data_IF_949614502642
#
_entry.id   IF_949614502642
#
_cell.length_a   1.000
_cell.length_b   1.000
_cell.length_c   1.000
_cell.angle_alpha   90.00
_cell.angle_beta   90.00
_cell.angle_gamma   90.00
#
_symmetry.space_group_name_H-M   'P 1'
#
loop_
_entity.id
_entity.type
_entity.pdbx_description
1 polymer ?
#
# COMPACT_ATOMS: atom_id res chain seq x y z
N UNK A 1 8.59 26.95 27.80
CA UNK A 1 8.78 26.09 26.43
C UNK A 1 9.45 24.99 26.57
N UNK A 2 9.44 23.70 27.20
CA UNK A 2 10.60 22.45 27.03
C UNK A 2 11.21 22.51 25.36
N UNK A 3 12.43 22.68 25.08
CA UNK A 3 13.11 22.99 24.32
C UNK A 3 13.79 21.59 23.79
N UNK A 4 13.57 20.59 22.54
CA UNK A 4 14.11 19.04 22.13
C UNK A 4 15.84 19.25 22.04
N UNK A 5 16.12 18.20 22.58
CA UNK A 5 17.18 17.51 22.95
C UNK A 5 17.92 17.59 21.78
N UNK A 6 19.29 17.34 21.42
CA UNK A 6 19.67 17.11 20.31
C UNK A 6 19.55 15.46 19.69
N UNK A 7 19.54 14.91 20.32
CA UNK A 7 19.10 13.30 20.21
C UNK A 7 17.49 13.53 19.32
N UNK A 8 16.91 13.83 19.61
CA UNK A 8 15.60 14.01 19.71
C UNK A 8 15.36 14.82 18.36
N UNK A 9 16.00 16.00 18.45
CA UNK A 9 15.87 16.70 16.88
C UNK A 9 16.40 15.28 15.81
N UNK A 10 17.75 15.19 15.73
CA UNK A 10 17.66 14.08 15.16
C UNK A 10 16.62 12.59 14.85
N UNK A 11 16.20 12.25 15.91
CA UNK A 11 14.81 11.34 15.98
C UNK A 11 13.87 12.10 14.96
N UNK A 12 13.27 13.05 15.07
CA UNK A 12 12.45 13.50 14.27
C UNK A 12 13.13 13.97 12.40
N UNK A 13 13.67 14.35 12.91
CA UNK A 13 14.71 13.96 11.14
C UNK A 13 14.69 12.98 10.41
N UNK A 14 15.32 11.94 11.06
CA UNK A 14 15.01 10.40 10.64
C UNK A 14 14.02 9.72 10.68
N UNK A 15 13.04 10.38 10.95
CA UNK A 15 11.43 9.50 10.79
C UNK A 15 10.86 10.45 10.14
N UNK A 16 11.31 11.36 9.69
CA UNK A 16 10.52 11.98 8.10
C UNK A 16 10.94 11.58 7.07
N UNK A 17 12.44 10.26 7.13
CA UNK A 17 13.06 10.04 5.70
C UNK A 17 11.62 8.75 5.59
N UNK A 18 11.25 7.44 6.44
CA UNK A 18 11.02 6.91 6.22
C UNK A 18 9.23 6.68 6.81
N UNK A 19 9.30 7.14 7.88
CA UNK A 19 7.90 7.44 8.93
C UNK A 19 8.23 5.78 9.59
N UNK A 20 9.50 5.36 10.03
CA UNK A 20 9.74 4.29 10.65
C UNK A 20 10.31 4.54 11.43
N UNK A 21 9.63 4.59 12.87
CA UNK A 21 10.23 5.19 14.32
C UNK A 21 11.04 4.47 14.64
N UNK A 22 10.89 3.19 14.89
CA UNK A 22 12.25 2.43 15.56
C UNK A 22 13.51 2.68 15.10
N UNK A 23 13.47 2.45 13.79
CA UNK A 23 14.79 2.64 12.68
C UNK A 23 15.46 3.86 12.52
N UNK A 24 14.57 5.05 13.07
CA UNK A 24 15.07 6.92 13.13
C UNK A 24 15.58 6.83 14.60
N UNK A 25 15.38 6.05 15.82
CA UNK A 25 15.60 5.88 17.06
C UNK A 25 16.75 5.54 16.87
N UNK A 26 17.04 4.26 16.14
CA UNK A 26 18.16 3.69 16.14
C UNK A 26 19.34 4.72 15.34
N UNK A 27 19.17 5.27 14.19
CA UNK A 27 19.67 6.35 13.49
C UNK A 27 20.24 7.59 13.97
N UNK A 28 19.18 7.65 15.19
CA UNK A 28 19.50 9.37 16.03
C UNK A 28 19.92 8.87 17.07
N UNK A 29 21.32 7.58 17.10
CA UNK A 29 22.03 7.28 17.96
C UNK A 29 21.53 6.75 20.04
N UNK A 30 19.84 6.45 19.56
CA UNK A 30 19.66 5.42 20.34
C UNK A 30 20.04 3.86 20.57
N UNK A 31 19.83 3.15 21.41
CA UNK A 31 19.90 1.80 21.75
C UNK A 31 19.42 0.96 21.18
N UNK A 32 19.86 -0.17 19.58
CA UNK A 32 19.51 -0.77 19.46
C UNK A 32 18.30 -1.58 19.91
N UNK A 33 18.66 -2.11 20.95
CA UNK A 33 18.27 -3.36 22.08
C UNK A 33 16.68 -2.64 22.40
N UNK A 34 16.89 -1.24 22.80
CA UNK A 34 15.48 -0.66 22.71
C UNK A 34 14.78 -0.08 22.03
N UNK A 35 15.50 0.35 20.95
CA UNK A 35 14.86 0.75 20.17
C UNK A 35 13.31 1.46 19.72
N UNK A 36 12.75 0.18 19.96
CA UNK A 36 11.36 0.26 19.94
C UNK A 36 10.68 0.74 20.97
N UNK A 37 10.97 0.51 21.97
CA UNK A 37 10.54 1.13 23.23
C UNK A 37 11.07 2.88 23.09
N UNK A 38 12.15 3.65 23.19
CA UNK A 38 12.31 4.48 23.26
C UNK A 38 11.59 4.89 21.75
N UNK A 39 11.33 4.70 20.49
CA UNK A 39 10.47 5.33 19.67
C UNK A 39 9.05 5.43 19.66
N UNK A 40 8.58 4.51 20.88
CA UNK A 40 7.31 4.73 21.43
C UNK A 40 6.88 6.01 22.40
N UNK A 41 8.37 5.79 23.24
CA UNK A 41 8.32 6.96 24.27
C UNK A 41 8.24 8.31 23.84
N UNK A 42 9.03 8.54 22.65
CA UNK A 42 9.89 9.82 21.90
C UNK A 42 8.27 10.20 20.99
N UNK A 43 7.76 9.08 20.40
CA UNK A 43 6.19 9.74 19.89
C UNK A 43 5.46 9.59 21.03
N UNK A 44 5.57 9.75 22.24
CA UNK A 44 4.51 9.69 23.72
C UNK A 44 4.42 11.63 23.73
N UNK A 45 5.69 11.68 23.25
CA UNK A 45 6.11 12.97 23.92
C UNK A 45 5.47 14.41 23.22
N UNK A 46 4.36 14.95 23.71
CA UNK A 46 3.73 16.04 22.84
C UNK A 46 5.09 17.31 22.39
N UNK A 47 6.34 17.57 23.23
CA UNK A 47 7.44 17.83 22.16
C UNK A 47 8.11 17.94 21.25
N UNK A 48 8.34 16.42 21.20
CA UNK A 48 8.53 15.62 19.70
C UNK A 48 7.63 15.76 18.66
N UNK A 49 6.25 15.31 19.63
CA UNK A 49 5.01 14.81 18.09
C UNK A 49 4.72 16.50 17.66
N UNK A 50 4.83 18.07 18.58
CA UNK A 50 4.82 19.10 17.96
C UNK A 50 5.94 19.73 17.09
N UNK A 51 7.07 18.97 17.04
CA UNK A 51 8.69 18.79 16.53
C UNK A 51 8.15 18.01 15.07
N UNK A 52 7.54 16.93 15.09
CA UNK A 52 7.26 16.60 13.85
C UNK A 52 6.24 16.82 12.99
N UNK A 53 5.14 17.77 13.65
CA UNK A 53 4.44 18.11 12.83
C UNK A 53 4.93 19.48 12.35
N UNK A 54 4.99 20.20 12.83
CA UNK A 54 6.23 21.43 12.47
C UNK A 54 7.12 21.16 11.41
N UNK A 55 7.51 20.33 11.61
CA UNK A 55 8.67 19.99 10.25
C UNK A 55 7.99 19.22 8.60
N UNK A 56 6.85 18.23 9.27
CA UNK A 56 5.75 18.17 8.19
C UNK A 56 5.20 19.21 7.36
N UNK A 57 4.70 20.28 8.28
CA UNK A 57 4.03 21.44 7.62
C UNK A 57 5.59 22.05 6.49
N UNK A 58 6.41 22.57 7.29
CA UNK A 58 7.59 23.04 6.29
C UNK A 58 7.69 22.28 5.09
N UNK A 59 7.92 20.93 4.82
CA UNK A 59 7.98 20.05 4.12
C UNK A 59 6.82 20.41 3.35
N UNK A 60 5.55 20.39 3.63
CA UNK A 60 4.03 20.77 3.18
C UNK A 60 4.26 22.12 2.12
N UNK A 61 4.44 23.29 2.72
CA UNK A 61 4.68 24.62 2.51
C UNK A 61 5.86 24.55 1.20
N UNK A 62 7.01 23.95 1.56
CA UNK A 62 7.64 24.11 0.73
C UNK A 62 8.01 23.08 -0.52
N UNK A 63 7.25 21.87 -0.94
CA UNK A 63 6.78 21.28 -1.84
C UNK A 63 5.57 21.32 -2.85
N UNK A 64 4.22 22.34 -1.94
CA UNK A 64 3.09 21.96 -2.37
C UNK A 64 2.38 20.99 -2.40
N UNK A 65 2.93 19.71 -2.27
CA UNK A 65 2.48 18.68 -2.31
C UNK A 65 1.88 18.03 -1.09
N UNK A 66 0.41 18.20 -0.60
CA UNK A 66 -0.55 18.33 0.63
C UNK A 66 -1.17 17.00 -0.10
N UNK A 67 -2.35 16.36 0.38
CA UNK A 67 -3.50 15.61 0.33
C UNK A 67 -4.27 16.22 -0.99
N UNK A 68 -4.78 17.47 -0.80
CA UNK A 68 -5.58 18.15 -1.67
C UNK A 68 -4.81 18.47 -3.21
N UNK A 69 -3.44 18.46 -3.04
CA UNK A 69 -3.01 18.74 -4.48
C UNK A 69 -3.19 16.90 -4.60
N UNK A 70 -2.53 15.72 -4.37
CA UNK A 70 -3.29 14.24 -5.10
C UNK A 70 -4.37 14.36 -5.03
N UNK A 71 -5.21 14.87 -4.57
CA UNK A 71 -6.90 14.88 -4.53
C UNK A 71 -7.21 15.19 -6.26
N UNK A 72 -6.97 16.36 -6.25
CA UNK A 72 -7.08 17.25 -7.06
C UNK A 72 -6.32 16.31 -8.62
N UNK A 73 -5.41 16.15 -8.14
CA UNK A 73 -4.78 15.44 -9.70
C UNK A 73 -5.50 13.76 -9.92
N UNK A 74 -5.79 13.08 -8.74
CA UNK A 74 -6.91 11.71 -9.27
C UNK A 74 -8.18 12.63 -9.63
N UNK A 75 -8.69 13.71 -9.06
CA UNK A 75 -10.06 14.25 -10.16
C UNK A 75 -9.46 14.92 -11.34
N UNK A 76 -8.37 14.94 -12.05
CA UNK A 76 -8.11 15.59 -13.15
C UNK A 76 -7.82 14.69 -14.17
N UNK A 77 -7.19 13.48 -13.48
CA UNK A 77 -7.36 12.19 -14.20
C UNK A 77 -8.52 11.59 -14.56
N UNK A 78 -9.38 11.49 -13.50
CA UNK A 78 -10.94 11.15 -13.92
C UNK A 78 -11.58 11.51 -15.21
N UNK A 79 -11.49 12.75 -14.66
CA UNK A 79 -12.08 13.97 -15.69
C UNK A 79 -11.83 14.20 -16.99
N UNK A 80 -10.71 13.46 -17.33
CA UNK A 80 -10.01 13.00 -18.37
C UNK A 80 -11.21 12.98 -19.71
N UNK A 81 -11.21 13.63 -20.92
CA UNK A 81 -12.23 13.09 -21.79
C UNK A 81 -11.31 12.50 -23.04
N UNK A 82 -11.84 11.87 -24.00
CA UNK A 82 -10.76 11.49 -25.10
C UNK A 82 -11.21 12.19 -26.03
N UNK A 83 -12.80 13.16 -26.47
CA UNK A 83 -13.08 13.95 -26.32
C UNK A 83 -11.88 15.17 -27.09
N UNK A 84 -11.15 15.23 -26.09
CA UNK A 84 -10.63 16.13 -25.93
C UNK A 84 -8.87 15.95 -26.95
N UNK A 85 -8.72 15.08 -27.22
CA UNK A 85 -7.60 14.82 -28.01
C UNK A 85 -7.78 14.30 -29.29
N UNK A 86 -9.04 14.19 -29.87
CA UNK A 86 -8.98 13.90 -31.12
C UNK A 86 -10.35 14.39 -31.95
N UNK A 87 -9.66 14.44 -32.97
CA UNK A 87 -10.21 15.47 -34.48
C UNK A 87 -11.91 14.68 -34.74
N UNK A 88 -12.58 15.63 -35.40
CA UNK A 88 -13.71 15.30 -35.80
C UNK A 88 -13.94 14.17 -36.53
N UNK A 89 -12.92 13.50 -37.30
CA UNK A 89 -12.94 12.71 -38.02
C UNK A 89 -12.46 11.04 -37.39
N UNK A 90 -12.17 11.47 -35.79
CA UNK A 90 -11.72 10.40 -34.80
C UNK A 90 -10.09 9.96 -34.90
N UNK A 91 -9.44 10.61 -35.99
CA UNK A 91 -7.58 11.02 -35.70
C UNK A 91 -7.58 12.04 -34.25
N UNK A 92 -6.42 11.67 -33.84
CA UNK A 92 -5.35 12.46 -32.67
C UNK A 92 -5.41 13.48 -32.58
N UNK A 93 -6.06 14.42 -32.17
CA UNK A 93 -5.08 15.92 -32.76
C UNK A 93 -3.21 15.58 -32.40
N UNK A 94 -2.70 16.21 -33.35
CA UNK A 94 -0.74 16.69 -32.55
C UNK A 94 -0.76 17.15 -31.32
N UNK A 95 0.06 16.04 -30.81
CA UNK A 95 0.31 16.45 -29.42
C UNK A 95 0.36 17.47 -28.76
N UNK A 96 1.06 18.75 -29.50
CA UNK A 96 0.70 20.07 -28.80
C UNK A 96 -0.11 20.61 -28.48
N UNK A 97 -1.28 20.34 -29.21
CA UNK A 97 -3.05 20.56 -28.88
C UNK A 97 -3.33 20.05 -27.88
N UNK A 98 -3.17 18.73 -27.26
CA UNK A 98 -3.35 17.93 -25.97
C UNK A 98 -2.81 18.96 -25.12
N UNK A 99 -4.53 18.84 -23.71
CA UNK A 99 -4.02 19.43 -22.59
C UNK A 99 -3.13 18.81 -22.04
N UNK A 100 -2.57 19.88 -21.00
CA UNK A 100 -1.66 19.24 -20.12
C UNK A 100 -2.05 17.94 -19.72
N UNK A 101 -3.06 17.89 -19.16
CA UNK A 101 -3.64 16.84 -17.82
C UNK A 101 -3.06 15.33 -19.30
N UNK A 102 -4.14 15.59 -19.58
CA UNK A 102 -3.69 14.40 -21.39
C UNK A 102 -1.75 14.11 -21.18
N UNK A 103 -1.22 15.02 -21.38
CA UNK A 103 0.66 14.69 -21.73
C UNK A 103 0.97 14.38 -20.52
N UNK A 104 0.47 14.54 -19.19
CA UNK A 104 0.93 14.04 -17.82
C UNK A 104 0.54 12.73 -17.66
N UNK A 105 -0.70 12.23 -17.84
CA UNK A 105 -1.56 10.94 -16.86
C UNK A 105 -1.41 10.28 -18.14
N UNK A 106 -1.11 10.28 -18.79
CA UNK A 106 -1.09 8.49 -20.07
C UNK A 106 0.13 7.47 -19.64
N UNK A 107 -0.28 6.34 -19.99
CA UNK A 107 0.33 5.19 -18.93
C UNK A 107 1.69 4.77 -20.50
N UNK A 108 1.51 5.56 -21.49
CA UNK A 108 2.23 5.02 -22.58
C UNK A 108 1.82 5.80 -24.09
N UNK A 109 2.62 5.42 -24.86
CA UNK A 109 2.48 5.43 -26.43
C UNK A 109 3.27 4.34 -27.19
N UNK A 110 2.67 3.78 -27.97
CA UNK A 110 3.59 3.02 -29.15
C UNK A 110 3.29 3.52 -29.99
N UNK A 111 4.05 3.81 -31.00
CA UNK A 111 4.55 4.50 -32.19
C UNK A 111 4.98 3.47 -33.15
N UNK A 112 3.64 2.68 -34.01
CA UNK A 112 4.55 1.42 -34.99
C UNK A 112 4.45 2.56 -36.39
N UNK A 113 5.54 2.21 -37.23
CA UNK A 113 5.44 2.58 -38.56
C UNK A 113 5.45 1.30 -39.39
N UNK A 114 4.24 1.44 -39.77
CA UNK A 114 3.98 0.17 -40.72
C UNK A 114 4.18 0.71 -42.54
N UNK A 115 5.55 0.37 -42.94
CA UNK A 115 5.46 0.48 -44.44
C UNK A 115 4.83 -0.49 -45.26
N UNK A 116 3.36 -0.25 -45.94
CA UNK A 116 2.75 -1.06 -46.73
C UNK A 116 2.95 -0.86 -48.65
N UNK A 117 3.97 -1.40 -49.21
CA UNK A 117 4.41 -0.70 -50.22
C UNK A 117 4.83 0.68 -50.28
N UNK A 118 4.63 1.64 -51.27
CA UNK A 118 5.01 2.76 -51.18
C UNK A 118 4.12 3.96 -49.98
N UNK A 119 3.36 3.71 -49.26
CA UNK A 119 2.44 4.25 -48.25
C UNK A 119 3.11 4.01 -46.81
N UNK A 120 3.48 4.75 -46.41
CA UNK A 120 4.18 4.99 -45.01
C UNK A 120 2.90 5.30 -43.95
N UNK A 121 2.62 4.45 -43.37
CA UNK A 121 1.32 4.62 -42.09
C UNK A 121 1.77 4.96 -40.61
N UNK A 122 1.70 5.77 -40.13
CA UNK A 122 2.13 5.97 -38.69
C UNK A 122 1.28 5.50 -37.44
N UNK A 123 0.87 4.40 -36.95
CA UNK A 123 0.00 4.07 -35.98
C UNK A 123 0.00 4.34 -34.77
N UNK A 124 -0.53 5.10 -34.14
CA UNK A 124 -0.29 5.73 -32.62
C UNK A 124 -1.01 4.88 -32.05
N UNK A 125 -0.76 3.82 -30.92
CA UNK A 125 -2.03 3.66 -29.99
C UNK A 125 -1.41 4.02 -28.58
N UNK A 126 -2.28 4.35 -27.83
CA UNK A 126 -2.05 5.52 -26.36
C UNK A 126 -2.81 4.29 -25.50
N UNK A 127 -2.09 3.94 -24.45
CA UNK A 127 -2.24 3.24 -23.19
C UNK A 127 -2.57 4.22 -21.92
N UNK A 128 -4.05 4.21 -22.47
CA UNK A 128 -5.37 5.26 -21.24
C UNK A 128 -4.56 4.98 -19.30
N UNK A 129 -4.76 5.84 -18.73
CA UNK A 129 -4.40 6.08 -16.94
C UNK A 129 -5.85 4.94 -16.77
N UNK A 130 -5.26 3.89 -15.63
CA UNK A 130 -6.27 3.14 -15.17
C UNK A 130 -7.45 4.15 -14.27
N UNK A 131 -8.59 4.59 -14.41
CA UNK A 131 -9.80 5.42 -14.04
C UNK A 131 -9.75 4.67 -13.30
N UNK A 132 -10.26 2.98 -13.42
CA UNK A 132 -10.69 2.01 -12.35
C UNK A 132 -10.22 2.99 -10.51
N UNK A 133 -8.86 2.49 -11.47
CA UNK A 133 -7.54 2.43 -9.92
C UNK A 133 -7.84 3.96 -8.87
N UNK A 134 -7.99 4.82 -10.00
CA UNK A 134 -8.05 6.13 -9.76
C UNK A 134 -9.29 6.58 -8.76
N UNK A 135 -10.47 5.96 -9.36
CA UNK A 135 -11.72 6.11 -8.21
C UNK A 135 -11.78 5.31 -7.19
N UNK A 136 -11.17 4.12 -7.14
CA UNK A 136 -10.71 3.31 -6.03
C UNK A 136 -9.74 3.99 -4.62
N UNK A 137 -9.30 5.23 -5.46
CA UNK A 137 -8.24 5.45 -4.20
C UNK A 137 -8.72 7.39 -4.46
N UNK A 138 -9.55 7.67 -5.01
CA UNK A 138 -10.45 8.97 -4.65
C UNK A 138 -12.00 8.43 -3.42
N UNK A 139 -12.44 6.98 -4.14
CA UNK A 139 -13.11 6.83 -3.28
C UNK A 139 -12.88 6.32 -1.31
N UNK A 140 -11.25 5.65 -1.59
CA UNK A 140 -10.77 5.79 0.20
C UNK A 140 -10.25 6.69 1.02
N UNK A 141 -10.62 7.96 -0.28
CA UNK A 141 -10.50 9.19 0.67
C UNK A 141 -11.46 9.82 1.60
N UNK A 142 -13.08 9.39 0.58
CA UNK A 142 -14.11 10.02 0.99
C UNK A 142 -14.79 9.56 2.13
N UNK A 143 -13.93 8.55 2.76
CA UNK A 143 -14.15 7.31 3.43
C UNK A 143 -16.07 6.46 2.96
N UNK A 144 -15.73 6.40 1.95
CA UNK A 144 -17.26 5.75 1.43
C UNK A 144 -17.20 4.28 1.93
N UNK A 145 -18.04 3.62 2.54
CA UNK A 145 -18.10 2.56 3.50
C UNK A 145 -18.09 1.22 2.69
N UNK A 146 -18.42 1.39 1.28
CA UNK A 146 -17.86 0.13 0.48
C UNK A 146 -16.34 -0.15 0.14
N UNK A 147 -15.74 0.45 0.69
CA UNK A 147 -14.04 0.47 0.51
C UNK A 147 -13.19 0.17 1.91
N UNK A 148 -14.09 0.87 3.23
CA UNK A 148 -13.19 0.42 4.05
C UNK A 148 -13.45 -1.43 4.49
N UNK A 149 -12.32 -1.91 4.12
CA UNK A 149 -11.81 -3.17 4.74
C UNK A 149 -12.40 -3.39 6.03
N UNK A 150 -13.56 -3.74 6.60
CA UNK A 150 -13.66 -4.02 7.58
C UNK A 150 -12.50 -5.56 8.17
N UNK A 151 -11.86 -4.78 9.29
CA UNK A 151 -10.90 -5.70 10.31
C UNK A 151 -12.44 -6.83 10.83
N UNK A 152 -12.30 -7.92 10.34
CA UNK A 152 -12.92 -8.51 11.66
C UNK A 152 -11.75 -9.37 12.29
N UNK A 153 -12.10 -8.54 13.73
CA UNK A 153 -11.46 -9.19 14.69
C UNK A 153 -11.61 -10.47 14.70
N UNK A 154 -10.56 -11.59 15.33
CA UNK A 154 -11.25 -12.97 15.08
C UNK A 154 -12.01 -12.97 16.31
N UNK A 155 -13.81 -13.25 16.32
CA UNK A 155 -13.95 -13.57 17.08
C UNK A 155 -13.77 -15.00 18.31
N UNK A 156 -13.15 -15.05 18.91
CA UNK A 156 -12.54 -16.15 20.23
C UNK A 156 -14.53 -17.01 20.45
N UNK A 157 -14.31 -18.26 19.50
CA UNK A 157 -16.03 -18.61 19.51
C UNK A 157 -15.50 -19.33 21.22
N UNK A 158 -16.60 -19.15 22.14
CA UNK A 158 -16.44 -20.32 23.45
C UNK A 158 -15.64 -21.44 23.19
N UNK A 159 -14.78 -22.68 23.53
CA UNK A 159 -14.60 -23.81 22.90
C UNK A 159 -15.48 -24.23 24.45
N UNK A 160 -16.88 -24.44 23.85
CA UNK A 160 -17.64 -25.70 24.33
C UNK A 160 -16.84 -26.83 24.38
N UNK A 161 -16.21 -27.51 25.97
CA UNK A 161 -16.18 -29.00 26.03
C UNK A 161 -16.80 -29.78 25.27
N UNK A 162 -16.41 -30.31 24.07
CA UNK A 162 -16.79 -31.93 23.52
C UNK A 162 -16.52 -32.75 24.74
N UNK A 163 -17.56 -33.54 25.20
CA UNK A 163 -17.17 -34.94 25.91
C UNK A 163 -17.58 -35.55 24.60
N UNK A 164 -16.63 -36.15 24.41
CA UNK A 164 -16.42 -37.75 23.48
C UNK A 164 -16.82 -38.80 24.35
N UNK A 165 -17.88 -39.32 23.87
CA UNK A 165 -18.47 -40.76 24.32
C UNK A 165 -18.02 -41.59 23.37
N UNK A 166 -16.92 -42.34 23.68
CA UNK A 166 -17.25 -43.38 22.68
C UNK A 166 -17.71 -44.68 23.25
N UNK A 167 -18.73 -44.72 21.77
CA UNK A 167 -19.61 -46.30 21.21
C UNK A 167 -18.50 -46.98 21.06
N UNK A 168 -17.79 -48.28 21.42
CA UNK A 168 -16.95 -48.95 21.02
C UNK A 168 -18.10 -50.17 19.89
N UNK A 169 -17.77 -49.68 18.35
CA UNK A 169 -17.80 -50.90 17.42
C UNK A 169 -17.10 -52.39 17.67
N UNK A 170 -17.61 -53.26 17.67
CA UNK A 170 -16.90 -54.48 17.91
C UNK A 170 -16.11 -54.86 16.55
N UNK A 171 -15.24 -54.30 15.98
CA UNK A 171 -14.53 -55.38 14.73
C UNK A 171 -13.81 -56.40 15.31
N UNK A 172 -14.36 -57.43 15.03
CA UNK A 172 -13.11 -58.69 14.99
C UNK A 172 -12.56 -58.69 13.74
N UNK A 173 -11.34 -59.49 14.41
CA UNK A 173 -10.39 -59.45 14.08
C UNK A 173 -10.19 -59.99 12.93
N UNK A 174 -9.72 -60.04 11.60
CA UNK A 174 -9.91 -61.17 10.77
C UNK A 174 -8.40 -61.57 10.79
N UNK A 175 -8.39 -63.33 10.58
CA UNK A 175 -7.26 -63.84 10.85
C UNK A 175 -6.04 -63.93 9.60
N UNK A 176 -4.64 -63.09 9.62
CA UNK A 176 -4.20 -63.58 9.16
C UNK A 176 -2.74 -63.74 9.96
N UNK A 177 -1.88 -64.72 10.20
CA UNK A 177 -0.35 -65.41 10.27
C UNK A 177 0.76 -64.54 9.93
N UNK A 178 1.86 -64.22 10.93
CA UNK A 178 2.86 -64.04 10.48
C UNK A 178 4.07 -63.63 11.55
N UNK A 179 4.59 -64.32 12.18
CA UNK A 179 5.59 -64.32 12.96
C UNK A 179 6.01 -62.95 14.34
N UNK A 180 6.18 -63.35 15.10
CA UNK A 180 6.83 -63.40 16.46
C UNK A 180 8.41 -62.43 16.16
N UNK A 181 8.14 -61.78 17.05
CA UNK A 181 9.32 -60.78 16.96
C UNK A 181 9.53 -59.42 18.29
N UNK A 182 10.26 -60.33 19.49
CA UNK A 182 10.21 -59.46 20.60
C UNK A 182 11.55 -58.53 21.02
N UNK A 183 11.32 -57.70 21.91
CA UNK A 183 12.34 -56.97 22.52
C UNK A 183 12.27 -55.32 22.05
N UNK A 184 12.13 -54.39 23.21
CA UNK A 184 12.40 -54.40 24.59
C UNK A 184 12.59 -52.90 24.97
N UNK A 185 11.95 -52.57 25.64
CA UNK A 185 11.92 -51.70 27.05
C UNK A 185 12.87 -51.19 27.48
N UNK A 186 14.29 -50.15 27.71
CA UNK A 186 14.64 -49.65 28.80
C UNK A 186 15.80 -48.24 28.10
N UNK A 187 15.57 -47.09 28.61
CA UNK A 187 15.37 -46.84 29.25
C UNK A 187 15.94 -44.89 29.36
#
# INVERSE_FOLDING_TARGET
MRKLTNKQKLFVKEYLIDLNASQAAIRAGYSKASANQIATELLGKTVVINAIQKAMDKRTERTKINADYVLNRLVEIDQLDVADILQDDGKLKPIQEWPKAWRQSITGIDVQELMSGDIESLVKKIKWPDKLKNLELLGKHVAISAFNEKQEQPQELPIGKIQVEVVGANIKPKDDEGTSGVLSVTG
#
